data_IF_664081136060
#
_entry.id   IF_664081136060
#
_cell.length_a   1.000
_cell.length_b   1.000
_cell.length_c   1.000
_cell.angle_alpha   90.00
_cell.angle_beta   90.00
_cell.angle_gamma   90.00
#
_symmetry.space_group_name_H-M   'P 1'
#
loop_
_entity.id
_entity.type
_entity.pdbx_description
1 polymer ?
#
# COMPACT_ATOMS: atom_id res chain seq x y z
N UNK A 1 -0.83 13.00 -2.86
CA UNK A 1 -0.38 13.90 -1.61
C UNK A 1 -0.23 15.30 -2.12
N UNK A 2 -0.65 16.13 -0.75
CA UNK A 2 -0.26 17.62 -1.10
C UNK A 2 1.17 18.39 -0.88
N UNK A 3 1.93 17.37 -0.39
CA UNK A 3 3.27 18.10 -0.29
C UNK A 3 4.40 17.40 -1.45
N UNK A 4 5.38 17.49 -2.04
CA UNK A 4 6.20 17.11 -2.47
C UNK A 4 8.03 17.09 -1.72
N UNK A 5 8.22 15.73 -1.31
CA UNK A 5 9.15 15.63 -0.31
C UNK A 5 10.68 15.06 -0.90
N UNK A 6 10.69 15.39 -1.89
CA UNK A 6 11.78 14.87 -2.95
C UNK A 6 13.02 14.70 -1.82
N UNK A 7 12.94 16.65 -1.04
CA UNK A 7 14.73 16.82 -0.48
C UNK A 7 14.11 15.90 1.27
N UNK A 8 13.25 14.92 1.32
CA UNK A 8 13.11 14.31 2.78
C UNK A 8 14.39 13.92 3.30
N UNK A 9 15.15 13.12 2.50
CA UNK A 9 16.97 12.75 3.32
C UNK A 9 17.68 13.96 3.23
N UNK A 10 17.51 15.00 2.60
CA UNK A 10 17.96 16.32 3.31
C UNK A 10 17.85 16.95 4.04
N UNK A 11 16.66 17.24 4.62
CA UNK A 11 15.99 17.64 5.82
C UNK A 11 16.35 17.12 7.61
N UNK A 12 16.91 17.87 8.14
CA UNK A 12 17.49 17.72 10.13
C UNK A 12 15.87 16.58 10.34
N UNK A 13 16.55 16.37 11.45
CA UNK A 13 15.14 15.36 11.74
C UNK A 13 14.53 16.07 12.55
N UNK A 14 14.39 17.05 13.00
CA UNK A 14 13.73 18.17 13.61
C UNK A 14 12.41 18.66 12.55
N UNK A 15 12.82 19.22 10.87
CA UNK A 15 12.45 19.28 10.27
C UNK A 15 11.45 18.10 9.66
N UNK A 16 11.67 16.84 9.44
CA UNK A 16 10.75 15.68 9.22
C UNK A 16 9.85 15.37 10.61
N UNK A 17 10.50 15.71 11.76
CA UNK A 17 9.69 15.69 12.76
C UNK A 17 7.92 16.34 12.92
N UNK A 18 8.61 17.67 12.83
CA UNK A 18 7.20 18.73 12.22
C UNK A 18 6.35 17.96 10.93
N UNK A 19 7.05 17.36 10.15
CA UNK A 19 6.08 16.80 9.13
C UNK A 19 5.46 15.73 9.26
N UNK A 20 5.99 14.50 9.88
CA UNK A 20 4.79 13.77 10.20
C UNK A 20 4.00 14.20 11.34
N UNK A 21 4.18 15.08 12.49
CA UNK A 21 2.81 15.93 12.85
C UNK A 21 1.80 16.53 11.97
N UNK A 22 2.40 17.25 11.30
CA UNK A 22 1.42 17.87 10.12
C UNK A 22 0.43 16.41 9.18
N UNK A 23 1.43 15.89 8.70
CA UNK A 23 0.89 14.48 8.36
C UNK A 23 0.00 14.20 9.15
N UNK A 24 0.28 13.34 10.61
CA UNK A 24 -0.79 12.93 11.21
C UNK A 24 -2.15 13.79 11.59
N UNK A 25 -1.93 15.11 12.03
CA UNK A 25 -3.06 16.11 12.17
C UNK A 25 -4.16 16.17 11.32
N UNK A 26 -3.84 16.20 10.15
CA UNK A 26 -4.48 16.06 8.65
C UNK A 26 -5.17 14.93 8.47
N UNK A 27 -4.73 13.54 8.90
CA UNK A 27 -5.29 12.50 9.14
C UNK A 27 -6.72 12.67 10.02
N UNK A 28 -5.95 12.82 11.04
CA UNK A 28 -7.10 12.82 12.53
C UNK A 28 -8.02 13.82 11.87
N UNK A 29 -7.42 14.83 11.92
CA UNK A 29 -8.42 16.11 11.69
C UNK A 29 -9.43 15.61 10.67
N UNK A 30 -9.20 14.86 9.37
CA UNK A 30 -10.48 14.50 8.34
C UNK A 30 -10.82 13.28 8.86
N UNK A 31 -10.63 12.34 9.50
CA UNK A 31 -11.40 11.24 10.13
C UNK A 31 -12.63 12.03 11.09
N UNK A 32 -11.88 12.71 11.91
CA UNK A 32 -13.13 14.40 13.02
C UNK A 32 -14.32 14.83 11.91
N UNK A 33 -13.66 15.37 11.25
CA UNK A 33 -14.50 16.91 10.42
C UNK A 33 -15.35 15.78 9.51
N UNK A 34 -15.27 14.76 9.16
CA UNK A 34 -16.21 13.60 7.88
C UNK A 34 -16.60 12.77 9.46
N UNK A 35 -16.49 12.29 10.57
CA UNK A 35 -17.00 11.37 11.28
C UNK A 35 -16.31 9.88 10.78
N UNK A 36 -15.22 9.69 10.37
CA UNK A 36 -14.42 8.33 10.50
C UNK A 36 -14.15 7.65 11.18
N UNK A 37 -14.56 6.34 11.21
CA UNK A 37 -14.22 5.23 12.30
C UNK A 37 -12.96 5.17 12.17
N UNK A 38 -12.48 4.92 10.79
CA UNK A 38 -10.71 4.54 10.42
C UNK A 38 -9.76 5.58 9.56
N UNK A 39 -8.67 5.44 9.86
CA UNK A 39 -8.17 6.27 9.10
C UNK A 39 -7.11 5.40 8.37
N UNK A 40 -6.78 5.89 7.09
CA UNK A 40 -6.90 5.11 5.68
C UNK A 40 -5.01 5.96 5.85
N UNK A 41 -4.17 5.38 5.70
CA UNK A 41 -2.75 6.51 5.87
C UNK A 41 -1.98 6.38 4.70
N UNK A 42 -1.38 7.49 4.16
CA UNK A 42 -0.80 7.11 2.99
C UNK A 42 0.85 8.22 3.07
N UNK A 43 1.55 7.48 3.85
CA UNK A 43 2.70 8.62 4.24
C UNK A 43 3.72 8.64 3.12
N UNK A 44 3.75 10.06 3.04
CA UNK A 44 5.51 10.15 1.96
C UNK A 44 6.03 10.83 3.11
N UNK A 45 7.65 10.22 2.72
CA UNK A 45 7.97 9.12 1.70
C UNK A 45 7.19 7.77 2.56
N UNK A 46 6.68 7.16 1.28
CA UNK A 46 6.22 5.26 1.80
C UNK A 46 7.41 4.56 2.26
N UNK A 47 8.06 5.02 3.59
CA UNK A 47 8.83 3.80 3.69
C UNK A 47 8.08 3.46 5.08
N UNK A 48 8.98 2.02 5.35
CA UNK A 48 8.75 1.63 6.45
C UNK A 48 8.93 2.17 7.79
N UNK A 49 9.88 2.88 8.49
CA UNK A 49 9.74 3.34 8.92
C UNK A 49 9.45 4.94 9.38
N UNK A 50 9.25 5.40 8.43
CA UNK A 50 8.23 6.77 8.37
C UNK A 50 6.65 6.53 8.16
N UNK A 51 6.65 5.28 7.62
CA UNK A 51 4.74 4.87 8.29
C UNK A 51 4.89 4.13 9.84
N UNK A 52 5.94 3.92 10.04
CA UNK A 52 5.77 3.21 11.68
C UNK A 52 5.82 4.69 12.54
N UNK A 53 6.62 5.89 12.20
CA UNK A 53 6.79 6.57 13.57
C UNK A 53 5.14 7.44 13.13
N UNK A 54 4.56 7.85 11.75
CA UNK A 54 3.25 8.62 11.61
C UNK A 54 2.19 7.44 12.56
N UNK A 55 2.03 6.48 12.26
CA UNK A 55 1.31 5.36 13.48
C UNK A 55 1.36 5.84 14.48
N UNK A 56 2.43 5.42 14.98
CA UNK A 56 2.47 6.08 16.79
C UNK A 56 2.45 7.58 17.09
N UNK A 57 2.74 8.25 16.31
CA UNK A 57 2.02 9.96 16.77
C UNK A 57 0.35 9.88 16.55
N UNK A 58 -0.42 8.66 15.57
CA UNK A 58 -1.88 9.15 15.30
C UNK A 58 -2.31 8.22 16.76
N UNK A 59 -1.25 7.14 17.16
CA UNK A 59 -2.06 6.47 18.62
C UNK A 59 -1.68 7.19 19.43
N UNK A 60 -0.53 8.40 19.98
CA UNK A 60 -0.55 9.22 20.62
C UNK A 60 -1.68 10.01 21.40
N UNK A 61 -1.73 10.44 20.16
CA UNK A 61 -2.93 11.55 20.07
C UNK A 61 -4.23 10.93 20.21
N UNK A 62 -4.47 9.86 19.30
CA UNK A 62 -5.77 9.13 19.38
C UNK A 62 -5.83 8.27 20.32
N UNK A 63 -5.12 7.47 20.48
CA UNK A 63 -5.68 6.23 21.42
C UNK A 63 -6.11 4.73 20.12
N UNK A 64 -6.99 4.10 20.61
CA UNK A 64 -7.41 2.90 19.87
C UNK A 64 -9.31 3.74 19.27
N UNK A 65 -9.32 4.90 19.36
CA UNK A 65 -10.11 5.40 18.69
C UNK A 65 -10.32 4.92 17.11
N UNK A 66 -9.73 4.75 16.13
CA UNK A 66 -9.36 4.65 15.05
C UNK A 66 -8.76 3.03 14.62
N UNK A 67 -9.26 2.53 13.62
CA UNK A 67 -9.10 2.13 13.01
C UNK A 67 -8.08 2.42 11.82
N UNK A 68 -6.70 2.20 12.37
CA UNK A 68 -5.43 2.49 11.13
C UNK A 68 -5.34 2.00 10.11
N UNK A 69 -5.44 1.93 8.86
CA UNK A 69 -5.03 1.39 8.19
C UNK A 69 -4.33 1.67 6.73
N UNK A 70 -3.52 0.90 5.66
CA UNK A 70 -2.47 1.37 4.72
C UNK A 70 -2.91 0.79 3.35
N UNK A 71 -2.59 1.33 2.19
CA UNK A 71 -2.33 0.00 0.97
C UNK A 71 -1.59 -0.99 0.97
N UNK A 72 -1.76 -2.37 0.85
CA UNK A 72 -0.96 -3.47 0.84
C UNK A 72 -0.89 -4.26 -0.31
N UNK A 73 -1.67 -3.72 -1.49
CA UNK A 73 -1.47 -4.92 -2.83
C UNK A 73 0.00 -5.35 -2.88
N UNK A 74 -0.14 -5.88 -3.46
CA UNK A 74 1.18 -6.88 -4.09
C UNK A 74 1.01 -7.84 -5.35
N UNK A 75 -0.28 -7.35 -5.73
CA UNK A 75 -0.58 -7.67 -7.32
C UNK A 75 -0.87 -6.72 -8.45
N UNK A 76 -0.58 -7.40 -10.10
CA UNK A 76 -0.72 -6.74 -10.85
C UNK A 76 -1.80 -5.65 -10.81
N UNK A 77 -2.06 -4.56 -11.16
CA UNK A 77 -3.46 -3.58 -11.43
C UNK A 77 -3.52 -3.58 -12.80
N UNK A 78 -4.37 -2.96 -13.04
CA UNK A 78 -4.47 -2.60 -14.88
C UNK A 78 -3.44 -1.38 -15.02
N UNK A 79 -2.94 -2.11 -16.11
CA UNK A 79 -1.30 -0.87 -16.74
C UNK A 79 -2.02 0.40 -17.01
N UNK A 80 -1.37 1.50 -16.74
CA UNK A 80 -1.49 2.78 -17.97
C UNK A 80 -1.66 2.45 -19.17
N UNK A 81 -1.94 3.73 -19.71
CA UNK A 81 -2.54 3.43 -21.33
C UNK A 81 -1.11 3.26 -22.15
N UNK A 82 -0.01 3.65 -21.56
CA UNK A 82 1.59 3.28 -22.22
C UNK A 82 2.24 1.81 -22.25
N UNK A 83 1.83 1.44 -20.35
CA UNK A 83 2.03 0.35 -20.26
C UNK A 83 0.91 -1.28 -20.44
N UNK A 84 0.17 -0.96 -21.09
CA UNK A 84 -0.77 -2.05 -21.32
C UNK A 84 -0.17 -3.04 -22.41
N UNK A 85 0.21 -2.24 -23.75
CA UNK A 85 0.58 -3.15 -24.33
C UNK A 85 1.98 -3.82 -24.02
N UNK A 86 2.80 -3.67 -23.76
CA UNK A 86 3.95 -4.53 -23.19
C UNK A 86 3.79 -5.09 -22.15
N UNK A 87 2.59 -5.07 -21.24
CA UNK A 87 2.09 -5.84 -19.90
C UNK A 87 1.79 -7.49 -21.69
N UNK A 88 0.78 -7.06 -22.42
CA UNK A 88 0.43 -8.03 -23.31
C UNK A 88 0.90 -8.56 -23.86
N UNK A 89 1.66 -8.48 -24.49
CA UNK A 89 3.73 -9.04 -24.97
C UNK A 89 3.75 -9.77 -23.76
N UNK A 90 4.47 -9.03 -23.13
CA UNK A 90 4.88 -10.21 -21.91
C UNK A 90 3.97 -11.55 -20.98
N UNK A 91 2.56 -11.25 -21.12
CA UNK A 91 1.28 -11.84 -21.22
C UNK A 91 1.67 -13.23 -22.24
N UNK A 92 2.07 -13.17 -23.69
CA UNK A 92 1.81 -14.20 -24.40
C UNK A 92 3.64 -14.67 -24.43
N UNK A 93 4.47 -13.82 -24.15
CA UNK A 93 5.83 -14.24 -25.00
C UNK A 93 6.60 -14.34 -23.55
N UNK A 94 6.51 -14.03 -22.70
CA UNK A 94 7.35 -13.98 -21.16
C UNK A 94 6.31 -14.38 -19.37
N UNK A 95 5.52 -15.32 -20.30
CA UNK A 95 4.31 -15.93 -18.57
C UNK A 95 5.31 -15.98 -17.94
N UNK A 96 6.39 -16.61 -17.67
CA UNK A 96 7.03 -17.14 -16.61
C UNK A 96 8.25 -15.83 -15.68
N UNK A 97 8.45 -15.22 -16.71
CA UNK A 97 8.95 -13.92 -16.02
C UNK A 97 7.90 -13.07 -15.25
N UNK A 98 6.66 -12.80 -16.12
CA UNK A 98 5.83 -12.45 -15.02
C UNK A 98 5.39 -13.11 -13.58
N UNK A 99 5.08 -14.00 -13.65
CA UNK A 99 5.12 -14.98 -12.34
C UNK A 99 6.40 -14.97 -11.52
N UNK A 100 7.70 -14.95 -11.93
CA UNK A 100 8.38 -14.29 -11.05
C UNK A 100 8.81 -12.92 -10.59
N UNK A 101 8.21 -11.97 -11.24
CA UNK A 101 7.67 -10.37 -10.93
C UNK A 101 6.84 -10.44 -9.68
N UNK A 102 5.74 -11.13 -9.92
CA UNK A 102 4.62 -11.40 -9.19
C UNK A 102 4.85 -11.86 -7.65
N UNK A 103 5.41 -12.75 -7.73
CA UNK A 103 6.16 -13.64 -6.49
C UNK A 103 6.77 -12.41 -5.70
N UNK A 104 7.97 -11.91 -6.56
CA UNK A 104 9.05 -10.64 -5.91
C UNK A 104 8.05 -9.90 -5.17
N UNK A 105 6.86 -8.99 -5.92
CA UNK A 105 6.14 -8.26 -5.57
C UNK A 105 5.39 -8.77 -4.27
N UNK A 106 5.32 -9.89 -3.98
CA UNK A 106 4.72 -10.40 -2.78
C UNK A 106 5.63 -10.81 -1.61
N UNK A 107 6.69 -11.19 -1.76
CA UNK A 107 7.67 -11.57 -0.77
C UNK A 107 8.09 -10.46 -0.26
N UNK A 108 8.30 -9.18 -1.19
CA UNK A 108 8.66 -7.91 -0.73
C UNK A 108 7.62 -6.72 -0.01
N UNK A 109 5.85 -6.90 -0.15
CA UNK A 109 5.04 -6.67 0.42
C UNK A 109 4.96 -7.95 2.21
N UNK A 110 5.30 -9.09 1.92
CA UNK A 110 5.14 -10.02 3.39
C UNK A 110 6.86 -8.94 4.44
N UNK A 111 7.61 -8.87 3.80
CA UNK A 111 8.85 -8.39 4.32
C UNK A 111 8.11 -6.92 5.36
N UNK A 112 7.47 -6.00 4.76
CA UNK A 112 6.92 -5.41 5.08
C UNK A 112 6.23 -5.02 6.23
N UNK A 113 5.20 -6.45 5.45
CA UNK A 113 4.08 -6.37 6.77
C UNK A 113 4.41 -7.00 8.03
N UNK A 114 5.59 -8.11 7.83
CA UNK A 114 6.21 -8.73 8.87
C UNK A 114 7.26 -7.54 9.78
N UNK A 115 7.62 -6.51 9.19
CA UNK A 115 8.02 -5.18 9.87
C UNK A 115 6.95 -4.30 10.84
N UNK A 116 5.96 -4.04 10.19
CA UNK A 116 4.71 -3.30 10.71
C UNK A 116 4.41 -4.50 11.83
N UNK A 117 3.95 -5.22 11.65
CA UNK A 117 3.40 -6.41 12.63
C UNK A 117 4.34 -6.34 13.91
N UNK A 118 5.48 -6.24 13.92
CA UNK A 118 6.54 -6.44 14.80
C UNK A 118 6.58 -5.16 15.57
N UNK A 119 5.77 -4.14 14.68
CA UNK A 119 6.09 -3.34 15.55
C UNK A 119 4.69 -2.65 16.48
N UNK A 120 3.47 -3.28 15.51
CA UNK A 120 2.14 -3.02 16.05
C UNK A 120 1.77 -1.56 15.50
N UNK A 121 0.49 -1.48 16.25
CA UNK A 121 -0.23 -0.15 15.97
C UNK A 121 -0.95 0.09 14.33
N UNK A 122 -0.45 -0.70 13.52
CA UNK A 122 -1.46 -0.74 11.99
C UNK A 122 -2.05 -1.95 12.33
N UNK A 123 -4.00 -2.08 12.51
CA UNK A 123 -5.14 -2.41 12.42
C UNK A 123 -5.12 -3.51 11.24
N UNK A 124 -5.10 -2.73 9.72
CA UNK A 124 -4.86 -3.17 8.57
C UNK A 124 -4.21 -2.94 7.25
N UNK A 125 -4.26 -3.77 6.34
CA UNK A 125 -4.45 -3.38 4.60
C UNK A 125 -5.38 -3.15 4.15
N UNK A 126 -5.55 -2.29 3.26
CA UNK A 126 -6.48 -1.79 2.21
C UNK A 126 -5.70 -2.67 0.72
N UNK A 127 -6.50 -3.78 -0.10
CA UNK A 127 -5.90 -4.33 -1.05
C UNK A 127 -7.18 -3.61 -2.15
N UNK A 128 -6.50 -2.92 -3.08
CA UNK A 128 -7.06 -1.75 -3.59
C UNK A 128 -6.57 -2.02 -5.26
N UNK A 129 -6.19 -2.83 -5.24
CA UNK A 129 -5.37 -3.43 -6.84
C UNK A 129 -6.50 -3.46 -7.85
N UNK A 130 -6.86 -2.41 -8.69
CA UNK A 130 -8.16 -2.40 -9.54
C UNK A 130 -7.76 -3.20 -11.36
N UNK A 131 -8.56 -4.13 -11.36
CA UNK A 131 -8.70 -5.21 -12.40
C UNK A 131 -9.21 -5.32 -13.93
N UNK A 132 -9.95 -3.65 -13.51
CA UNK A 132 -11.14 -3.33 -14.58
C UNK A 132 -10.93 -1.92 -15.49
N UNK A 133 -11.09 -2.24 -16.41
CA UNK A 133 -11.98 -1.15 -17.71
C UNK A 133 -13.27 -0.80 -16.79
N UNK A 134 -13.60 0.47 -17.69
CA UNK A 134 -15.17 0.59 -17.31
C UNK A 134 -16.18 -0.73 -18.11
N UNK A 135 -15.56 -1.30 -18.91
CA UNK A 135 -16.55 -2.75 -19.66
C UNK A 135 -16.69 -3.74 -19.08
N UNK A 136 -15.17 -4.34 -18.25
CA UNK A 136 -15.32 -5.03 -17.39
C UNK A 136 -13.48 -5.35 -17.30
N UNK A 137 -13.20 -6.49 -16.66
CA UNK A 137 -11.60 -6.97 -16.61
C UNK A 137 -11.21 -7.00 -17.58
N UNK A 138 -9.91 -6.53 -17.43
CA UNK A 138 -8.56 -6.51 -18.38
C UNK A 138 -7.72 -7.89 -18.41
N UNK A 139 -7.83 -8.66 -17.70
CA UNK A 139 -7.76 -10.25 -17.86
C UNK A 139 -8.86 -11.12 -18.05
N UNK A 140 -8.42 -11.79 -19.06
CA UNK A 140 -9.47 -13.14 -19.15
C UNK A 140 -9.48 -13.52 -17.62
N UNK A 141 -10.84 -14.66 -17.44
CA UNK A 141 -10.74 -15.55 -16.02
C UNK A 141 -9.60 -16.84 -15.88
N UNK A 142 -9.11 -17.29 -17.24
CA UNK A 142 -7.99 -18.26 -16.87
C UNK A 142 -6.39 -17.05 -16.80
N UNK A 143 -6.09 -15.60 -17.26
CA UNK A 143 -5.37 -15.21 -16.87
C UNK A 143 -5.15 -14.92 -15.16
N UNK A 144 -6.52 -14.55 -14.71
CA UNK A 144 -6.85 -14.00 -13.46
C UNK A 144 -5.99 -14.96 -12.21
N UNK A 145 -6.90 -16.30 -12.72
CA UNK A 145 -6.42 -17.50 -11.99
C UNK A 145 -4.87 -18.11 -11.80
N UNK A 146 -4.50 -17.44 -13.29
CA UNK A 146 -3.04 -17.56 -13.39
C UNK A 146 -2.12 -16.75 -12.86
N UNK A 147 -2.31 -15.24 -12.54
CA UNK A 147 -1.14 -14.41 -12.85
C UNK A 147 -1.45 -13.21 -11.56
N UNK A 148 -3.35 -13.58 -11.12
CA UNK A 148 -3.52 -12.65 -9.76
C UNK A 148 -3.45 -13.42 -8.39
N UNK A 149 -4.75 -14.73 -9.02
CA UNK A 149 -5.55 -15.19 -7.49
C UNK A 149 -4.66 -16.03 -6.94
N UNK A 150 -3.26 -16.70 -7.18
CA UNK A 150 -2.44 -17.28 -6.09
C UNK A 150 -1.83 -16.19 -5.53
N UNK A 151 -0.96 -15.20 -5.86
CA UNK A 151 -0.38 -14.05 -5.21
C UNK A 151 -1.26 -13.24 -4.25
N UNK A 152 -2.29 -13.23 -4.75
CA UNK A 152 -3.51 -12.82 -3.58
C UNK A 152 -3.55 -13.46 -2.91
N UNK A 153 -3.67 -15.14 -2.51
CA UNK A 153 -4.52 -15.86 -1.94
C UNK A 153 -3.17 -15.89 -0.75
N UNK A 154 -1.67 -15.61 -1.63
CA UNK A 154 -0.99 -15.67 -0.58
C UNK A 154 -0.32 -14.29 0.54
N UNK A 155 -0.40 -13.36 -0.20
CA UNK A 155 -0.62 -11.87 -0.06
C UNK A 155 -1.39 -12.20 1.62
N UNK A 156 -3.04 -11.87 1.74
CA UNK A 156 -3.97 -11.93 2.44
C UNK A 156 -3.50 -12.78 3.39
N UNK A 157 -2.99 -14.48 3.26
CA UNK A 157 -2.91 -14.94 4.20
C UNK A 157 -1.92 -14.56 5.43
N UNK A 158 -0.78 -14.01 4.20
CA UNK A 158 0.23 -13.72 5.23
C UNK A 158 0.10 -12.56 6.18
N UNK A 159 -0.85 -11.06 5.48
CA UNK A 159 -1.43 -10.92 6.67
C UNK A 159 -2.31 -10.30 7.29
N UNK A 160 -2.84 -12.29 7.47
CA UNK A 160 -4.34 -12.13 8.61
C UNK A 160 -3.18 -12.60 9.51
N UNK A 161 -1.74 -13.98 9.14
CA UNK A 161 -1.27 -14.28 10.31
C UNK A 161 -0.24 -13.50 10.98
#
# INVERSE_FOLDING_TARGET
SHRYYSQWGQMEEQERELHRHDMADIYIATAERYGHSAIFIHPNPDEVDETIRTIDIIREKTGDRYFIMRHGDATFSIPDGTQMFGFAERLADDPDGLKREAQQMVDAAIRRAERYAKHGGLDGFALCADYCFNTGPFLSPRHFAEFITPYLAQITKAYRE
#
